data_IF_664025236652
#
_entry.id   IF_664025236652
#
_cell.length_a   1.000
_cell.length_b   1.000
_cell.length_c   1.000
_cell.angle_alpha   90.00
_cell.angle_beta   90.00
_cell.angle_gamma   90.00
#
_symmetry.space_group_name_H-M   'P 1'
#
loop_
_entity.id
_entity.type
_entity.pdbx_description
1 polymer ?
#
# COMPACT_ATOMS: atom_id res chain seq x y z
N UNK A 1 9.94 -52.31 -77.24
CA UNK A 1 9.20 -51.54 -76.31
C UNK A 1 8.99 -51.38 -75.06
N UNK A 2 9.31 -52.61 -74.42
CA UNK A 2 9.42 -52.87 -72.80
C UNK A 2 10.70 -51.67 -72.39
N UNK A 3 11.91 -51.66 -72.88
CA UNK A 3 12.67 -50.78 -72.08
C UNK A 3 12.50 -49.21 -72.03
N UNK A 4 11.95 -48.61 -73.11
CA UNK A 4 11.23 -47.81 -72.80
C UNK A 4 10.38 -47.40 -71.39
N UNK A 5 9.28 -48.03 -71.64
CA UNK A 5 8.42 -47.88 -70.55
C UNK A 5 9.08 -47.67 -69.02
N UNK A 6 10.25 -48.72 -68.87
CA UNK A 6 11.04 -48.98 -67.28
C UNK A 6 11.62 -47.41 -67.20
N UNK A 7 12.82 -47.12 -68.13
CA UNK A 7 13.02 -45.71 -67.87
C UNK A 7 11.88 -44.73 -67.58
N UNK A 8 11.08 -44.65 -68.21
CA UNK A 8 9.83 -43.20 -67.88
C UNK A 8 9.25 -43.85 -66.52
N UNK A 9 9.07 -45.03 -66.05
CA UNK A 9 8.35 -45.35 -64.54
C UNK A 9 9.27 -45.24 -63.39
N UNK A 10 10.91 -44.82 -63.69
CA UNK A 10 12.27 -44.69 -62.87
C UNK A 10 12.23 -43.23 -62.79
N UNK A 11 11.97 -42.58 -64.05
CA UNK A 11 12.10 -40.90 -64.10
C UNK A 11 10.66 -40.10 -63.48
N UNK A 12 9.79 -40.68 -63.36
CA UNK A 12 8.39 -40.33 -62.88
C UNK A 12 8.69 -41.12 -61.22
N UNK A 13 8.94 -42.06 -60.77
CA UNK A 13 9.77 -42.14 -59.19
C UNK A 13 10.38 -41.25 -58.80
N UNK A 14 11.78 -40.86 -59.33
CA UNK A 14 12.42 -39.92 -58.82
C UNK A 14 11.83 -38.39 -58.70
N UNK A 15 11.34 -37.88 -59.76
CA UNK A 15 10.51 -36.55 -60.01
C UNK A 15 9.87 -36.46 -58.40
N UNK A 16 8.74 -37.52 -58.17
CA UNK A 16 7.87 -37.78 -57.25
C UNK A 16 8.47 -37.48 -55.50
N UNK A 17 9.65 -38.18 -55.56
CA UNK A 17 10.70 -38.37 -54.57
C UNK A 17 11.50 -37.09 -54.42
N UNK A 18 11.68 -36.42 -55.24
CA UNK A 18 12.14 -35.23 -55.10
C UNK A 18 11.34 -34.29 -55.01
N UNK A 19 10.28 -34.19 -55.35
CA UNK A 19 9.14 -33.43 -54.94
C UNK A 19 8.56 -33.00 -53.03
N UNK A 20 8.85 -34.58 -52.71
CA UNK A 20 8.07 -35.05 -51.57
C UNK A 20 9.14 -34.78 -51.15
N UNK A 21 10.06 -34.84 -51.20
CA UNK A 21 11.59 -34.03 -50.22
C UNK A 21 11.55 -32.32 -50.56
N UNK A 22 11.54 -31.65 -50.99
CA UNK A 22 11.59 -30.33 -51.08
C UNK A 22 9.91 -29.68 -50.66
N UNK A 23 8.80 -30.54 -50.43
CA UNK A 23 7.62 -29.97 -49.56
C UNK A 23 7.63 -30.67 -48.47
N UNK A 24 8.89 -31.48 -47.86
CA UNK A 24 9.00 -31.75 -46.41
C UNK A 24 10.22 -30.66 -45.97
N UNK A 25 11.49 -30.18 -47.04
CA UNK A 25 12.12 -29.82 -46.37
C UNK A 25 11.72 -28.04 -46.30
N UNK A 26 10.52 -27.29 -47.10
CA UNK A 26 9.70 -26.42 -46.93
C UNK A 26 9.07 -26.18 -45.57
N UNK A 27 8.38 -27.49 -45.57
CA UNK A 27 7.69 -27.79 -43.83
C UNK A 27 8.40 -27.21 -42.96
N UNK A 28 9.42 -27.95 -43.12
CA UNK A 28 10.59 -27.82 -41.76
C UNK A 28 11.11 -26.38 -41.99
N UNK A 29 11.32 -25.62 -42.76
CA UNK A 29 12.00 -23.97 -43.05
C UNK A 29 11.26 -23.37 -42.70
N UNK A 30 9.70 -23.53 -42.70
CA UNK A 30 8.24 -22.76 -42.00
C UNK A 30 8.24 -22.70 -40.91
N UNK A 31 8.50 -23.74 -40.49
CA UNK A 31 8.58 -24.16 -38.83
C UNK A 31 9.39 -23.66 -38.06
N UNK A 32 10.55 -23.63 -38.75
CA UNK A 32 11.72 -22.78 -37.85
C UNK A 32 11.90 -21.82 -38.00
N UNK A 33 11.20 -21.00 -38.96
CA UNK A 33 10.72 -19.33 -39.40
C UNK A 33 10.12 -19.16 -38.36
N UNK A 34 8.97 -19.88 -38.21
CA UNK A 34 7.72 -19.60 -37.20
C UNK A 34 8.07 -19.38 -35.92
N UNK A 35 8.66 -20.51 -35.32
CA UNK A 35 9.99 -20.68 -34.02
C UNK A 35 10.38 -19.29 -33.73
N UNK A 36 11.36 -19.15 -34.43
CA UNK A 36 12.13 -17.53 -34.42
C UNK A 36 11.51 -16.51 -34.17
N UNK A 37 10.62 -16.20 -35.30
CA UNK A 37 9.33 -15.40 -35.04
C UNK A 37 8.34 -14.93 -33.82
N UNK A 38 8.04 -16.42 -33.18
CA UNK A 38 7.82 -16.45 -31.96
C UNK A 38 8.58 -16.33 -30.62
N UNK A 39 10.16 -16.53 -30.88
CA UNK A 39 11.49 -16.39 -29.48
C UNK A 39 11.49 -14.49 -29.93
N UNK A 40 11.36 -14.09 -30.88
CA UNK A 40 11.63 -13.23 -31.10
C UNK A 40 10.54 -12.33 -30.67
N UNK A 41 9.34 -12.45 -30.80
CA UNK A 41 8.52 -11.86 -30.05
C UNK A 41 8.50 -11.37 -28.59
N UNK A 42 8.84 -12.68 -27.91
CA UNK A 42 8.77 -13.40 -26.56
C UNK A 42 10.16 -12.32 -25.93
N UNK A 43 11.12 -11.82 -26.97
CA UNK A 43 12.30 -11.57 -26.76
C UNK A 43 12.02 -9.91 -26.50
N UNK A 44 11.19 -9.40 -27.36
CA UNK A 44 10.36 -7.99 -27.56
C UNK A 44 9.52 -7.67 -26.28
N UNK A 45 8.68 -8.57 -25.69
CA UNK A 45 7.83 -8.45 -24.80
C UNK A 45 8.23 -7.93 -23.27
N UNK A 46 9.71 -8.68 -22.96
CA UNK A 46 10.73 -8.40 -22.21
C UNK A 46 11.65 -7.93 -22.13
N UNK A 47 11.70 -6.62 -23.19
CA UNK A 47 12.63 -5.44 -23.08
C UNK A 47 11.95 -3.93 -22.78
N UNK A 48 11.09 -3.70 -22.51
CA UNK A 48 10.49 -2.42 -22.09
C UNK A 48 10.12 -1.94 -20.82
N UNK A 49 10.14 -2.79 -19.42
CA UNK A 49 9.62 -2.62 -18.32
C UNK A 49 10.69 -1.59 -18.36
N UNK A 50 10.72 -0.47 -18.07
CA UNK A 50 11.88 0.28 -17.63
C UNK A 50 11.95 -0.19 -15.57
N UNK A 51 13.10 0.10 -15.55
CA UNK A 51 13.46 -0.28 -14.13
C UNK A 51 12.40 0.19 -13.11
N UNK A 52 11.55 -0.44 -12.34
CA UNK A 52 10.93 -0.01 -11.16
C UNK A 52 11.93 0.81 -10.11
N UNK A 53 11.24 2.15 -9.95
CA UNK A 53 11.59 2.76 -8.58
C UNK A 53 10.43 3.19 -7.73
N UNK A 54 11.33 3.74 -6.75
CA UNK A 54 10.81 4.65 -5.74
C UNK A 54 9.09 5.26 -6.18
N UNK A 55 9.81 6.57 -7.00
CA UNK A 55 8.74 7.05 -7.60
C UNK A 55 8.09 6.81 -8.84
N UNK A 56 8.84 6.07 -9.84
CA UNK A 56 7.30 5.44 -10.13
C UNK A 56 6.02 4.58 -9.75
N UNK A 57 6.57 3.90 -8.54
CA UNK A 57 5.64 2.75 -7.64
C UNK A 57 4.27 3.77 -6.96
N UNK A 58 4.90 4.64 -6.43
CA UNK A 58 4.60 5.79 -6.08
C UNK A 58 3.42 6.40 -7.18
N UNK A 59 3.72 6.82 -7.92
CA UNK A 59 2.75 7.85 -9.04
C UNK A 59 1.38 6.51 -9.18
N UNK A 60 1.92 5.29 -9.58
CA UNK A 60 1.30 4.08 -10.23
C UNK A 60 -0.09 3.53 -9.18
N UNK A 61 0.41 3.74 -7.59
CA UNK A 61 0.22 3.49 -6.55
C UNK A 61 -1.25 4.84 -6.42
N UNK A 62 -0.65 5.81 -5.90
CA UNK A 62 -1.48 6.81 -6.17
C UNK A 62 -2.85 7.49 -7.54
N UNK A 63 -2.40 6.84 -8.66
CA UNK A 63 -3.37 6.80 -9.70
C UNK A 63 -4.30 5.33 -9.83
N UNK A 64 -3.65 4.41 -9.03
CA UNK A 64 -4.63 3.23 -8.67
C UNK A 64 -5.39 3.27 -7.72
N UNK A 65 -5.04 4.36 -6.46
CA UNK A 65 -5.72 4.30 -5.30
C UNK A 65 -7.01 5.57 -5.54
N UNK A 66 -6.95 6.55 -6.52
CA UNK A 66 -8.33 7.37 -7.18
C UNK A 66 -9.02 6.13 -8.02
N UNK A 67 -8.89 5.56 -8.05
CA UNK A 67 -9.87 4.50 -8.70
C UNK A 67 -10.62 3.22 -7.73
N UNK A 68 -10.16 3.55 -6.34
CA UNK A 68 -10.87 2.58 -5.52
C UNK A 68 -11.84 2.91 -4.50
N UNK A 69 -12.86 2.28 -4.68
CA UNK A 69 -14.57 3.04 -4.66
C UNK A 69 -14.53 2.78 -2.92
N UNK A 70 -14.07 1.28 -2.59
CA UNK A 70 -13.88 1.36 -1.06
C UNK A 70 -12.94 0.60 -0.30
N UNK A 71 -12.59 0.80 0.86
CA UNK A 71 -11.59 -0.26 1.50
C UNK A 71 -11.69 -0.63 2.41
N UNK A 72 -10.94 -1.92 3.07
CA UNK A 72 -10.83 -2.20 4.39
C UNK A 72 -9.30 -2.20 4.95
N UNK A 73 -9.18 -1.81 6.36
CA UNK A 73 -7.92 -1.34 6.99
C UNK A 73 -7.91 -1.82 8.34
N UNK A 74 -7.17 -2.36 8.55
CA UNK A 74 -6.42 -2.81 9.90
C UNK A 74 -5.79 -1.65 10.79
N UNK A 75 -5.63 -1.20 11.57
CA UNK A 75 -4.80 -0.12 12.42
C UNK A 75 -4.48 -0.64 13.51
N UNK A 76 -3.22 -0.63 13.77
CA UNK A 76 -2.31 -1.31 15.46
C UNK A 76 -1.78 0.51 15.40
N UNK A 77 -1.94 0.92 16.79
CA UNK A 77 -1.52 1.79 17.33
C UNK A 77 -0.60 0.97 18.63
N UNK A 78 0.47 1.15 18.61
CA UNK A 78 1.32 0.79 20.04
C UNK A 78 2.69 1.99 21.04
N UNK A 79 2.58 2.88 21.85
CA UNK A 79 3.40 3.13 22.55
C UNK A 79 3.61 2.78 23.62
N UNK A 80 5.09 3.44 24.01
CA UNK A 80 5.68 2.34 24.86
C UNK A 80 6.72 3.77 25.71
N UNK A 81 5.88 4.49 27.03
CA UNK A 81 7.24 5.13 27.49
C UNK A 81 7.78 5.00 29.09
N UNK A 82 8.41 4.58 29.31
CA UNK A 82 9.14 5.05 30.40
C UNK A 82 9.77 6.23 31.35
N UNK A 83 9.47 6.41 32.29
CA UNK A 83 10.21 7.08 32.95
C UNK A 83 10.87 6.73 34.24
N UNK A 84 11.27 7.27 35.54
CA UNK A 84 12.46 6.69 36.30
C UNK A 84 11.20 5.69 37.34
N UNK A 85 9.88 5.69 37.48
CA UNK A 85 9.30 5.38 38.05
C UNK A 85 7.97 4.39 37.64
N UNK A 86 8.19 5.18 36.52
CA UNK A 86 6.74 4.54 35.74
C UNK A 86 6.71 3.78 34.11
N UNK A 87 6.09 2.58 34.05
CA UNK A 87 5.90 1.81 32.65
C UNK A 87 4.74 2.40 32.26
N UNK A 88 4.26 3.03 30.84
CA UNK A 88 3.43 3.21 30.13
C UNK A 88 2.85 2.52 29.09
N UNK A 89 2.11 1.62 28.92
CA UNK A 89 1.96 1.14 27.10
C UNK A 89 0.59 1.54 27.06
N UNK A 90 0.23 1.95 25.73
CA UNK A 90 -0.61 2.40 25.14
C UNK A 90 -1.16 1.50 23.77
N UNK A 91 -2.06 0.84 23.47
CA UNK A 91 -1.98 -0.53 22.58
C UNK A 91 -3.70 -0.04 22.08
N UNK A 92 -3.69 0.43 20.87
CA UNK A 92 -5.21 0.28 19.75
C UNK A 92 -5.17 -0.40 18.38
N UNK A 93 -6.05 -1.15 18.59
CA UNK A 93 -6.51 -2.48 17.69
C UNK A 93 -7.83 -1.32 17.21
N UNK A 94 -7.99 -1.15 15.62
CA UNK A 94 -9.33 -0.58 14.67
C UNK A 94 -9.55 -1.30 13.41
N UNK A 95 -10.68 -1.70 12.86
CA UNK A 95 -10.90 -2.22 11.67
C UNK A 95 -11.42 -0.90 11.09
N UNK A 96 -11.17 -0.53 9.85
CA UNK A 96 -12.20 0.75 9.37
C UNK A 96 -12.65 0.00 8.11
N UNK A 97 -13.65 0.54 7.48
CA UNK A 97 -14.05 0.14 6.55
C UNK A 97 -14.53 1.59 6.05
N UNK A 98 -14.03 2.08 4.85
CA UNK A 98 -14.57 3.56 3.43
C UNK A 98 -15.20 3.21 2.54
N UNK A 99 -15.79 3.87 2.36
CA UNK A 99 -16.59 4.47 0.76
C UNK A 99 -16.33 5.50 0.46
N UNK A 100 -15.81 5.91 -1.15
CA UNK A 100 -16.29 6.99 -1.63
C UNK A 100 -17.22 7.73 -2.39
N UNK A 101 -18.35 6.33 -2.54
CA UNK A 101 -19.72 7.48 -3.21
C UNK A 101 -20.62 5.98 -2.64
N UNK A 102 -21.68 6.54 -2.33
CA UNK A 102 -21.13 7.60 -0.94
C UNK A 102 -20.40 7.72 -0.14
N UNK A 103 -19.83 9.08 0.24
CA UNK A 103 -18.50 9.06 1.24
C UNK A 103 -19.38 8.45 2.33
N UNK A 104 -18.55 7.27 2.86
CA UNK A 104 -19.13 7.01 4.63
C UNK A 104 -17.98 5.93 5.26
N UNK A 105 -17.89 6.04 6.03
CA UNK A 105 -16.53 5.65 7.07
C UNK A 105 -16.92 4.66 8.57
N UNK A 106 -16.79 3.66 8.42
CA UNK A 106 -16.72 3.17 9.64
C UNK A 106 -15.71 2.59 10.38
N UNK A 107 -15.15 2.56 11.53
CA UNK A 107 -13.81 2.00 11.75
C UNK A 107 -14.44 1.78 13.71
N UNK A 108 -13.94 0.40 14.06
CA UNK A 108 -14.33 -0.40 15.45
C UNK A 108 -13.04 -0.93 15.87
N UNK A 109 -12.58 -1.18 17.38
CA UNK A 109 -11.70 -1.28 17.64
C UNK A 109 -11.74 -1.05 19.09
N UNK A 110 -10.59 -1.83 20.23
CA UNK A 110 -10.31 -1.34 21.33
C UNK A 110 -8.85 -0.52 21.41
N UNK A 111 -9.17 0.13 22.40
CA UNK A 111 -7.91 0.90 22.96
C UNK A 111 -7.72 0.42 24.50
N UNK A 112 -6.17 0.39 24.98
CA UNK A 112 -5.44 -0.62 26.42
C UNK A 112 -4.54 0.55 26.69
N UNK A 113 -5.02 1.34 27.94
CA UNK A 113 -3.84 2.01 28.41
C UNK A 113 -3.53 1.48 29.93
N UNK A 114 -2.21 1.17 29.79
CA UNK A 114 -1.48 0.32 31.24
C UNK A 114 -0.20 1.18 31.68
N UNK A 115 -0.71 1.86 32.82
CA UNK A 115 0.38 2.11 33.99
C UNK A 115 0.65 1.70 34.79
N UNK A 116 1.74 1.34 35.14
CA UNK A 116 1.95 0.55 35.88
C UNK A 116 1.75 -0.92 36.18
N UNK A 117 0.80 -1.53 37.28
CA UNK A 117 0.22 -2.48 37.32
C UNK A 117 -1.54 -2.43 37.20
N UNK A 118 -1.97 -1.23 36.74
CA UNK A 118 -2.80 -0.54 36.10
C UNK A 118 -3.54 -0.52 34.92
N UNK A 119 -4.44 -0.98 34.29
CA UNK A 119 -5.07 -1.35 32.93
C UNK A 119 -6.26 -0.64 32.45
N UNK A 120 -6.94 -0.02 31.63
CA UNK A 120 -7.87 0.60 31.21
C UNK A 120 -8.03 0.02 30.23
N UNK A 121 -9.58 -0.48 29.90
CA UNK A 121 -9.27 -0.51 28.11
C UNK A 121 -10.65 0.32 27.91
N UNK A 122 -10.90 0.33 26.98
CA UNK A 122 -11.93 1.03 26.49
C UNK A 122 -12.49 0.21 25.04
N UNK A 123 -14.03 0.10 24.52
CA UNK A 123 -14.38 -0.23 22.99
C UNK A 123 -14.51 1.01 22.32
N UNK A 124 -14.15 0.82 21.38
CA UNK A 124 -14.11 2.40 20.22
C UNK A 124 -14.72 1.97 19.31
N UNK A 125 -15.95 3.06 18.37
CA UNK A 125 -16.71 2.79 17.18
C UNK A 125 -16.89 4.04 16.55
N UNK A 126 -16.50 4.36 15.50
CA UNK A 126 -16.76 5.83 14.70
C UNK A 126 -17.34 5.31 13.89
N UNK A 127 -18.18 6.33 13.25
CA UNK A 127 -19.36 6.74 12.01
C UNK A 127 -19.20 7.19 11.62
N UNK A 128 -18.72 7.78 10.37
CA UNK A 128 -18.59 9.19 9.32
C UNK A 128 -19.60 8.96 8.32
N UNK A 129 -20.51 9.64 8.12
CA UNK A 129 -21.71 9.74 6.68
C UNK A 129 -22.31 10.77 6.58
N UNK A 130 -22.82 11.36 5.48
CA UNK A 130 -22.88 12.31 5.07
C UNK A 130 -24.49 12.91 5.56
N UNK A 131 -24.87 13.39 5.83
CA UNK A 131 -26.33 13.94 6.42
C UNK A 131 -26.99 15.63 5.89
N UNK A 132 -27.42 15.52 5.20
CA UNK A 132 -28.01 16.77 4.76
C UNK A 132 -26.86 17.94 4.02
N UNK A 133 -26.34 17.11 3.57
CA UNK A 133 -24.85 17.59 2.59
C UNK A 133 -23.96 18.18 3.36
N UNK A 134 -23.78 17.70 4.79
CA UNK A 134 -22.74 18.08 6.09
C UNK A 134 -21.94 16.42 6.46
N UNK A 135 -20.94 16.65 6.32
CA UNK A 135 -20.51 15.31 7.28
C UNK A 135 -20.66 15.39 8.46
N UNK A 136 -21.32 14.12 8.97
CA UNK A 136 -21.40 14.07 10.37
C UNK A 136 -20.42 12.70 11.22
N UNK A 137 -20.07 12.82 11.73
CA UNK A 137 -19.19 11.91 12.80
C UNK A 137 -19.74 11.34 14.48
N UNK A 138 -20.45 10.45 14.15
CA UNK A 138 -21.27 9.47 15.55
C UNK A 138 -19.34 8.98 16.32
N UNK A 139 -18.69 9.23 17.42
CA UNK A 139 -17.98 8.35 17.74
C UNK A 139 -18.69 7.83 19.22
N UNK A 140 -18.58 6.43 19.24
CA UNK A 140 -18.83 5.80 20.63
C UNK A 140 -17.52 5.10 21.47
N UNK A 141 -17.84 5.50 22.63
CA UNK A 141 -16.69 4.74 23.95
C UNK A 141 -17.10 3.81 24.65
N UNK A 142 -17.25 2.71 24.73
CA UNK A 142 -18.42 1.85 25.93
C UNK A 142 -19.46 2.16 25.71
N UNK A 143 -20.30 2.15 24.82
CA UNK A 143 -21.60 2.33 24.25
C UNK A 143 -22.30 3.73 24.44
N UNK A 144 -21.51 4.60 24.73
CA UNK A 144 -21.70 5.97 25.05
C UNK A 144 -21.70 6.55 23.73
N UNK A 145 -22.13 7.48 22.92
CA UNK A 145 -22.04 7.90 21.65
C UNK A 145 -22.32 9.59 21.76
N UNK A 146 -21.39 9.95 20.95
CA UNK A 146 -21.73 12.11 20.47
C UNK A 146 -21.32 11.92 19.25
N UNK A 147 -22.11 12.54 18.80
CA UNK A 147 -22.58 13.26 17.08
C UNK A 147 -21.91 14.89 17.47
N UNK A 148 -20.86 14.83 16.58
CA UNK A 148 -20.33 16.12 16.01
C UNK A 148 -20.99 16.28 14.44
N UNK A 149 -21.17 17.82 14.04
CA UNK A 149 -21.21 18.12 12.55
C UNK A 149 -19.95 18.66 12.63
N UNK A 150 -18.96 18.68 10.84
CA UNK A 150 -18.93 19.77 10.21
C UNK A 150 -18.90 20.71 9.75
N UNK A 151 -19.00 21.72 9.77
CA UNK A 151 -19.42 23.11 9.15
C UNK A 151 -18.53 23.35 7.96
N UNK A 152 -19.11 22.93 6.87
CA UNK A 152 -18.17 22.91 5.72
C UNK A 152 -18.06 21.98 4.38
N UNK A 153 -17.72 22.00 3.78
CA UNK A 153 -16.92 20.74 2.90
C UNK A 153 -15.73 20.46 3.46
N UNK A 154 -15.69 19.78 4.58
CA UNK A 154 -14.38 18.88 4.81
C UNK A 154 -14.33 17.81 4.07
N UNK A 155 -13.05 17.82 3.65
CA UNK A 155 -12.78 16.77 2.36
C UNK A 155 -11.95 15.58 3.14
N UNK A 156 -12.28 15.42 4.63
CA UNK A 156 -11.82 14.35 5.74
C UNK A 156 -12.57 13.98 5.75
N UNK A 157 -12.11 12.24 4.97
CA UNK A 157 -12.30 11.11 5.00
C UNK A 157 -11.85 10.31 6.18
N UNK A 158 -13.07 9.31 6.77
CA UNK A 158 -12.50 8.56 7.56
C UNK A 158 -11.77 7.03 6.54
N UNK A 159 -10.23 7.26 6.46
CA UNK A 159 -9.76 6.47 5.39
C UNK A 159 -8.77 7.11 5.04
N UNK A 160 -7.52 6.03 4.58
CA UNK A 160 -6.55 7.19 3.84
C UNK A 160 -6.84 7.66 2.51
N UNK A 161 -6.14 9.03 2.52
CA UNK A 161 -6.53 9.74 1.44
C UNK A 161 -5.37 9.45 -0.07
N UNK A 162 -5.89 8.98 -1.05
CA UNK A 162 -5.33 8.45 -2.05
C UNK A 162 -3.96 9.68 -1.95
N UNK A 163 -4.33 11.04 -1.84
CA UNK A 163 -3.47 12.04 -2.88
C UNK A 163 -2.55 12.01 -1.51
N UNK A 164 -2.49 11.20 -0.25
CA UNK A 164 -0.70 11.08 0.30
C UNK A 164 0.27 10.57 -0.61
N UNK A 165 0.03 9.75 -1.60
CA UNK A 165 0.96 8.78 -2.62
C UNK A 165 1.16 10.02 -3.80
N UNK A 166 0.12 11.19 -3.79
CA UNK A 166 0.37 11.97 -5.39
C UNK A 166 0.96 13.75 -4.68
N UNK A 167 1.94 12.82 -3.42
CA UNK A 167 2.51 14.67 -3.27
C UNK A 167 3.41 14.69 -4.33
N UNK A 168 3.41 15.94 -4.81
CA UNK A 168 4.79 16.11 -6.15
C UNK A 168 6.17 16.83 -5.33
N UNK A 169 6.99 16.40 -5.09
CA UNK A 169 8.13 16.79 -5.06
C UNK A 169 9.05 16.52 -3.81
N UNK A 170 9.64 16.70 -3.08
CA UNK A 170 11.12 16.28 -2.11
C UNK A 170 11.12 15.45 -1.41
N UNK A 171 9.69 15.33 -0.86
CA UNK A 171 9.27 13.85 -0.23
C UNK A 171 9.33 12.44 -0.98
N UNK A 172 9.06 12.77 -1.95
CA UNK A 172 9.22 11.12 -2.98
C UNK A 172 10.64 11.07 -3.61
N UNK A 173 11.61 12.01 -3.28
CA UNK A 173 13.03 11.80 -3.99
C UNK A 173 13.70 11.38 -2.42
N UNK A 174 13.10 11.05 -0.93
CA UNK A 174 13.43 10.82 0.14
C UNK A 174 13.44 8.94 0.06
N UNK A 175 12.61 8.51 -0.80
CA UNK A 175 12.27 7.12 -0.80
C UNK A 175 13.05 6.07 -1.78
N UNK A 176 12.91 5.22 -1.28
CA UNK A 176 14.08 4.10 -1.77
C UNK A 176 13.30 2.74 -1.91
N UNK A 177 13.32 1.56 -3.30
CA UNK A 177 13.17 1.15 -3.00
C UNK A 177 14.19 -0.47 -2.37
N UNK A 178 13.49 -1.03 -1.54
CA UNK A 178 14.16 -2.18 -0.97
C UNK A 178 14.36 -2.91 -1.90
N UNK A 179 16.04 -3.89 -1.60
CA UNK A 179 16.44 -4.68 -2.45
C UNK A 179 15.40 -6.35 -2.40
N UNK A 180 14.99 -6.07 -0.89
CA UNK A 180 14.32 -7.17 -0.35
C UNK A 180 12.94 -7.33 -0.60
N UNK A 181 12.42 -8.64 -0.88
CA UNK A 181 11.16 -8.73 -1.19
C UNK A 181 10.12 -8.89 -0.30
N UNK A 182 9.35 -8.75 0.11
CA UNK A 182 8.36 -8.96 1.44
C UNK A 182 7.16 -9.08 0.74
N UNK A 183 6.10 -10.02 1.30
CA UNK A 183 4.73 -10.11 1.67
C UNK A 183 4.19 -9.92 2.59
N UNK A 184 2.63 -9.16 1.90
CA UNK A 184 1.42 -8.89 2.94
C UNK A 184 0.72 -9.47 2.28
N UNK A 185 -0.45 -10.33 2.98
CA UNK A 185 -1.94 -11.12 3.19
C UNK A 185 -1.04 -11.75 2.14
N UNK A 186 -0.16 -12.73 2.19
CA UNK A 186 0.12 -13.52 1.20
C UNK A 186 0.27 -13.02 -0.26
N UNK A 187 0.54 -11.66 -0.24
CA UNK A 187 0.80 -11.49 -1.76
C UNK A 187 2.23 -10.96 -1.96
N UNK A 188 3.03 -11.10 -2.71
CA UNK A 188 4.21 -10.38 -3.12
C UNK A 188 4.23 -8.51 -2.98
N UNK A 189 4.86 -8.04 -2.24
CA UNK A 189 5.33 -6.84 -2.07
C UNK A 189 6.26 -5.97 -3.13
N UNK A 190 6.04 -4.65 -3.32
CA UNK A 190 7.43 -3.40 -3.24
C UNK A 190 7.62 -3.20 -1.58
N UNK A 191 8.83 -3.12 -1.54
CA UNK A 191 8.82 -2.32 -0.01
C UNK A 191 9.36 -1.20 -0.17
N UNK A 192 9.11 0.07 0.17
CA UNK A 192 9.71 1.39 0.03
C UNK A 192 9.88 2.23 1.84
N UNK A 193 11.14 2.59 1.45
CA UNK A 193 11.27 3.17 2.87
C UNK A 193 12.19 4.68 2.64
N UNK A 194 11.82 5.24 3.23
CA UNK A 194 11.75 6.81 3.35
C UNK A 194 11.55 7.70 4.85
N UNK A 195 11.38 9.16 4.98
CA UNK A 195 10.73 9.52 5.52
C UNK A 195 9.81 10.68 4.90
N UNK A 196 8.78 11.24 5.90
CA UNK A 196 7.72 12.00 5.70
C UNK A 196 7.54 13.19 6.65
N UNK A 197 7.00 14.24 6.34
CA UNK A 197 7.03 15.67 7.66
C UNK A 197 5.90 15.31 8.55
N UNK A 198 5.77 15.35 9.86
CA UNK A 198 4.64 15.99 10.43
C UNK A 198 2.94 16.06 9.68
N UNK A 199 3.40 17.01 8.56
CA UNK A 199 1.97 17.36 8.36
C UNK A 199 1.49 16.18 7.42
N UNK A 200 2.48 15.59 6.80
CA UNK A 200 2.49 14.40 5.53
C UNK A 200 1.53 13.31 6.63
N UNK A 201 2.43 12.82 7.88
CA UNK A 201 1.96 11.98 8.27
C UNK A 201 0.64 12.00 9.30
N UNK A 202 -0.12 13.29 9.59
CA UNK A 202 -1.31 13.40 9.78
C UNK A 202 -2.21 13.64 8.70
N UNK A 203 -1.90 13.68 7.35
CA UNK A 203 -2.81 13.10 6.72
C UNK A 203 -2.92 11.63 6.08
N UNK A 204 -1.80 10.86 6.49
CA UNK A 204 -1.92 9.61 6.21
C UNK A 204 -2.99 8.91 7.14
N UNK A 205 -2.75 9.40 8.22
CA UNK A 205 -3.21 8.57 9.61
C UNK A 205 -5.06 9.08 9.58
N UNK A 206 -5.49 9.93 8.72
CA UNK A 206 -6.78 10.57 9.27
C UNK A 206 -6.87 11.55 10.25
N UNK A 207 -7.06 13.10 10.29
CA UNK A 207 -7.36 14.39 11.30
C UNK A 207 -8.09 13.33 12.08
N UNK A 208 -9.35 13.33 11.49
CA UNK A 208 -10.78 12.79 12.43
C UNK A 208 -10.07 11.93 13.14
N UNK A 209 -9.88 10.75 12.96
CA UNK A 209 -8.95 9.66 13.72
C UNK A 209 -8.55 9.89 14.87
N UNK A 210 -7.40 10.84 14.49
CA UNK A 210 -6.35 11.50 15.90
C UNK A 210 -7.48 12.33 16.25
N UNK A 211 -8.10 13.08 15.64
CA UNK A 211 -9.10 13.73 16.71
C UNK A 211 -10.09 13.19 17.65
N UNK A 212 -11.02 12.11 17.29
CA UNK A 212 -12.31 11.74 17.71
C UNK A 212 -11.86 11.36 19.24
N UNK A 213 -10.75 10.74 19.02
CA UNK A 213 -10.20 9.34 19.87
C UNK A 213 -8.94 10.52 20.92
N UNK A 214 -8.94 11.12 20.96
CA UNK A 214 -7.37 11.85 21.12
C UNK A 214 -6.25 11.13 21.81
N UNK A 215 -6.34 9.89 21.04
CA UNK A 215 -5.27 8.50 20.91
C UNK A 215 -3.84 8.70 21.11
N UNK A 216 -3.48 9.95 20.54
CA UNK A 216 -2.11 10.25 20.78
C UNK A 216 -2.45 12.02 20.90
N UNK A 217 -1.72 12.28 22.31
CA UNK A 217 -0.96 13.68 22.53
C UNK A 217 0.15 13.26 21.82
N UNK A 218 0.07 13.58 20.35
CA UNK A 218 1.00 14.32 19.25
C UNK A 218 1.26 15.52 20.26
N UNK A 219 2.45 16.08 20.25
CA UNK A 219 2.86 17.24 20.47
C UNK A 219 2.05 18.05 19.37
N UNK A 220 1.41 19.45 20.30
CA UNK A 220 1.49 20.42 19.17
C UNK A 220 1.24 20.63 17.97
N UNK A 221 0.62 20.25 16.60
CA UNK A 221 0.76 20.19 15.13
C UNK A 221 2.41 21.23 14.59
N UNK A 222 2.38 22.04 15.54
CA UNK A 222 3.75 22.86 15.17
C UNK A 222 4.66 22.39 15.76
N UNK A 223 5.40 21.46 16.60
CA UNK A 223 5.93 20.68 17.32
C UNK A 223 6.63 19.87 15.97
N UNK A 224 5.48 18.76 15.34
CA UNK A 224 5.77 17.62 14.72
C UNK A 224 5.91 17.78 13.41
N UNK A 225 5.30 19.27 13.03
CA UNK A 225 5.17 19.46 11.40
C UNK A 225 6.23 19.20 10.47
N UNK A 226 7.61 19.92 10.71
CA UNK A 226 8.90 19.79 10.31
C UNK A 226 9.61 18.58 10.86
N UNK A 227 9.15 17.79 11.55
CA UNK A 227 9.94 16.49 11.70
C UNK A 227 10.06 15.41 10.67
N UNK A 228 11.13 14.91 10.27
CA UNK A 228 11.32 13.99 9.70
C UNK A 228 11.34 12.60 10.13
N UNK A 229 9.88 11.79 10.07
CA UNK A 229 9.43 10.67 10.75
C UNK A 229 9.43 9.37 9.39
N UNK A 230 10.56 8.47 10.19
CA UNK A 230 10.57 6.82 9.24
C UNK A 230 9.45 6.73 8.61
N UNK A 231 9.18 5.82 7.21
CA UNK A 231 7.92 5.41 6.94
C UNK A 231 8.52 4.04 5.98
N UNK A 232 7.86 3.10 6.10
CA UNK A 232 7.78 2.11 5.29
C UNK A 232 6.69 1.84 4.38
N UNK A 233 6.43 1.36 3.11
CA UNK A 233 5.38 1.52 2.34
C UNK A 233 5.24 0.48 1.68
N UNK A 234 4.26 -0.92 1.68
CA UNK A 234 4.60 -2.32 1.00
C UNK A 234 3.52 -1.69 0.16
N UNK A 235 3.76 -2.00 -1.05
CA UNK A 235 3.11 -1.95 -2.02
C UNK A 235 2.23 -2.93 -3.33
N UNK A 236 1.92 -3.65 -3.25
CA UNK A 236 1.30 -5.12 -3.72
C UNK A 236 1.86 -4.85 -5.04
N UNK A 237 2.76 -5.83 -5.88
CA UNK A 237 3.50 -5.92 -7.29
C UNK A 237 2.19 -6.00 -7.96
N UNK A 238 1.28 -6.80 -8.00
CA UNK A 238 -0.04 -6.74 -9.10
C UNK A 238 -0.29 -5.53 -8.90
N UNK A 239 -1.58 -5.33 -8.25
CA UNK A 239 -2.26 -4.18 -8.19
C UNK A 239 -1.74 -3.23 -8.07
N UNK A 240 -0.73 -2.77 -7.76
CA UNK A 240 0.18 -1.37 -7.53
C UNK A 240 -0.96 -0.34 -6.48
N UNK A 241 -1.19 -1.09 -5.26
CA UNK A 241 -1.95 -0.77 -4.20
C UNK A 241 -1.29 -0.92 -2.86
N UNK A 242 -1.32 -0.03 -2.26
CA UNK A 242 -1.00 -0.38 -0.50
C UNK A 242 -0.82 -1.77 -0.33
N UNK A 243 -0.32 -2.27 0.39
CA UNK A 243 -0.31 -3.33 1.26
C UNK A 243 -0.46 -2.99 2.99
N UNK A 244 0.70 -2.28 3.31
CA UNK A 244 0.79 -1.67 4.64
C UNK A 244 1.92 -0.89 5.06
N UNK A 245 1.41 0.27 5.75
CA UNK A 245 2.05 0.84 5.89
C UNK A 245 2.77 1.48 7.47
N UNK A 246 3.95 1.74 7.62
CA UNK A 246 4.47 1.47 9.05
C UNK A 246 5.48 2.96 9.66
N UNK A 247 4.61 3.69 10.81
CA UNK A 247 5.37 4.43 10.76
C UNK A 247 5.93 3.86 12.52
N UNK A 248 7.02 4.55 12.45
CA UNK A 248 7.82 4.49 13.76
C UNK A 248 8.70 5.95 14.10
N UNK A 249 8.21 6.02 15.21
CA UNK A 249 8.39 7.92 15.65
C UNK A 249 8.98 7.67 17.12
N UNK A 250 9.33 6.04 17.67
CA UNK A 250 10.29 5.79 18.59
C UNK A 250 11.55 7.07 18.37
N UNK A 251 12.52 7.03 18.22
CA UNK A 251 13.33 8.15 17.95
C UNK A 251 13.01 9.69 17.74
N UNK A 252 12.44 9.82 16.83
CA UNK A 252 11.72 11.02 16.66
C UNK A 252 10.95 11.45 17.84
N UNK A 253 10.42 11.28 19.03
CA UNK A 253 9.96 11.20 20.05
C UNK A 253 10.61 11.51 20.95
N UNK A 254 11.47 10.32 21.00
CA UNK A 254 12.56 10.32 22.41
C UNK A 254 13.13 11.52 22.27
N UNK A 255 13.68 11.70 20.73
CA UNK A 255 14.66 13.21 21.18
C UNK A 255 13.89 14.50 20.92
N UNK A 256 12.29 14.36 20.82
CA UNK A 256 11.33 15.30 21.10
C UNK A 256 11.22 15.94 22.83
N UNK A 257 11.10 14.77 23.62
CA UNK A 257 11.08 14.94 24.83
C UNK A 257 12.01 15.18 25.40
N UNK A 258 13.00 14.67 25.14
CA UNK A 258 14.58 15.55 25.47
C UNK A 258 14.55 16.67 25.53
N UNK A 259 14.14 17.14 24.19
CA UNK A 259 13.86 18.33 23.64
C UNK A 259 13.34 19.54 24.78
N UNK A 260 12.59 19.21 25.12
CA UNK A 260 11.56 19.92 26.27
C UNK A 260 12.40 19.69 27.53
N UNK A 261 13.41 18.55 28.10
CA UNK A 261 13.98 18.66 28.89
C UNK A 261 13.07 17.63 29.94
N UNK A 262 12.44 16.78 29.65
CA UNK A 262 11.80 15.61 30.36
C UNK A 262 12.57 14.41 29.99
N UNK A 263 12.72 14.03 31.22
CA UNK A 263 13.51 12.67 31.09
C UNK A 263 12.82 11.13 30.68
N UNK A 264 11.54 11.39 30.04
CA UNK A 264 10.85 10.21 29.51
C UNK A 264 11.45 9.20 28.48
N UNK A 265 11.40 8.40 28.79
CA UNK A 265 12.63 7.69 27.28
C UNK A 265 10.86 6.91 26.67
N UNK A 266 11.19 7.06 25.00
CA UNK A 266 10.21 6.55 23.99
C UNK A 266 10.77 4.86 23.94
N UNK A 267 10.45 4.21 24.80
CA UNK A 267 10.53 2.94 23.86
C UNK A 267 10.08 1.87 22.39
N UNK A 268 8.86 2.68 22.37
CA UNK A 268 8.27 2.02 21.20
C UNK A 268 6.98 3.15 21.06
N UNK A 269 7.10 3.79 19.69
CA UNK A 269 5.89 4.34 19.31
C UNK A 269 6.01 4.16 17.68
N UNK A 270 4.46 3.61 17.42
CA UNK A 270 5.04 2.73 16.04
C UNK A 270 3.19 2.80 15.55
N UNK A 271 2.94 2.93 14.41
CA UNK A 271 1.84 3.06 14.00
C UNK A 271 1.87 2.40 12.66
N UNK A 272 0.59 1.23 12.34
CA UNK A 272 0.70 0.10 11.75
C UNK A 272 -0.69 -0.11 10.74
N UNK A 273 -0.06 0.60 9.64
CA UNK A 273 -2.11 0.17 8.82
C UNK A 273 -1.17 -1.15 7.94
N UNK A 274 -2.20 -1.55 7.58
CA UNK A 274 -2.49 -2.54 6.98
C UNK A 274 -4.16 -2.59 6.25
N UNK A 275 -3.56 -2.99 4.37
CA UNK A 275 -4.83 -2.87 4.13
C UNK A 275 -5.50 -4.37 3.65
N UNK A 276 -6.73 -4.80 3.71
CA UNK A 276 -6.80 -5.96 4.06
C UNK A 276 -8.32 -6.05 2.64
N UNK A 277 -8.16 -5.21 2.16
CA UNK A 277 -9.58 -5.19 1.04
C UNK A 277 -9.65 -4.10 -0.05
N UNK A 278 -10.17 -4.25 -0.79
CA UNK A 278 -9.87 -3.21 -2.00
C UNK A 278 -11.00 -3.64 -2.95
N UNK A 279 -12.53 -3.11 -3.38
CA UNK A 279 -13.25 -2.81 -4.44
C UNK A 279 -13.45 -1.56 -5.24
#
# INVERSE_FOLDING_TARGET
>A
IVWKAFRVKQSLKNRITEEKNKRGFRKKLLSVQLLIVLVTVMLFCSGCAGKMNAKKIFRQSSENMQKVTSSANHVELAIQMSDILNLMEVNMEMDLENTTEPPAGHAKGTARVTIKDSEVSADLELYQVEEDGKQVTYSGTNGSWKKESAEGNSENHLGIDGNIFAQEGKALESFHLSEQETTVNGKACYQLYGNVTGTELMGLLGKEMVEAYHLVNLPEEDAIRNLEIPVIFDIYKEELLPAKIVVDMSDVMGDLYKSYGETTKVNLYSIVLQFTDYN
#
